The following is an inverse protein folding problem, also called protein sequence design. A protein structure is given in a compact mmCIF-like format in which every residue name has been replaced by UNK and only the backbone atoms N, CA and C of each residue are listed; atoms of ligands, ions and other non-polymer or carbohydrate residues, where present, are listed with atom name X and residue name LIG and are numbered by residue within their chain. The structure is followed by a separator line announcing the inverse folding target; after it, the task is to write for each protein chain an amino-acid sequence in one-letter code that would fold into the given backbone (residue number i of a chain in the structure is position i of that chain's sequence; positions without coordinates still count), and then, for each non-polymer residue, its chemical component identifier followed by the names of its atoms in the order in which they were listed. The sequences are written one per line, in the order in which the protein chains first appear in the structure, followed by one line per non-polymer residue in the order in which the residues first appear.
data_IF_218265080264
#
_entry.id   IF_218265080264
#
_cell.length_a   1.000
_cell.length_b   1.000
_cell.length_c   1.000
_cell.angle_alpha   90.00
_cell.angle_beta   90.00
_cell.angle_gamma   90.00
#
_symmetry.space_group_name_H-M   'P 1'
#
loop_
_entity.id
_entity.type
_entity.pdbx_description
1 polymer ?
#
# COMPACT_ATOMS: atom_id res chain seq x y z
N UNK A 1 -13.07 1.96 -17.59
CA UNK A 1 -13.85 1.45 -18.49
C UNK A 1 -14.80 0.35 -17.48
N UNK A 2 -16.04 0.70 -17.31
CA UNK A 2 -17.21 0.28 -16.59
C UNK A 2 -17.52 -1.01 -17.38
N UNK A 3 -17.32 -2.21 -16.75
CA UNK A 3 -18.74 -3.07 -17.45
C UNK A 3 -20.26 -3.00 -16.75
N UNK A 4 -21.07 -3.12 -17.91
CA UNK A 4 -22.61 -3.41 -17.23
C UNK A 4 -22.92 -4.80 -17.68
N UNK A 5 -23.43 -5.09 -16.59
CA UNK A 5 -24.11 -6.65 -16.92
C UNK A 5 -25.13 -6.68 -16.17
N UNK A 6 -25.75 -7.04 -17.67
CA UNK A 6 -27.07 -7.46 -18.35
C UNK A 6 -27.80 -7.93 -17.78
N UNK A 7 -29.27 -8.41 -16.76
CA UNK A 7 -30.18 -8.96 -15.92
C UNK A 7 -30.31 -9.51 -17.36
N UNK A 8 -30.68 -11.19 -17.27
CA UNK A 8 -31.82 -11.80 -17.61
C UNK A 8 -32.83 -12.25 -16.97
N UNK A 9 -33.58 -11.57 -17.66
CA UNK A 9 -35.33 -12.06 -17.42
C UNK A 9 -35.85 -13.20 -18.53
N UNK A 10 -35.96 -14.62 -17.69
CA UNK A 10 -35.94 -15.37 -18.90
C UNK A 10 -37.70 -15.49 -18.29
N UNK A 11 -38.77 -14.53 -19.81
CA UNK A 11 -40.02 -15.05 -19.50
C UNK A 11 -40.77 -16.22 -20.05
N UNK A 12 -41.89 -16.68 -19.08
CA UNK A 12 -42.44 -17.73 -19.31
C UNK A 12 -43.31 -17.55 -19.80
N UNK A 13 -42.99 -18.50 -20.98
CA UNK A 13 -43.94 -18.86 -22.24
C UNK A 13 -44.98 -20.02 -22.02
N UNK A 14 -45.97 -19.16 -21.41
CA UNK A 14 -47.33 -19.95 -21.29
C UNK A 14 -47.80 -20.84 -22.88
N UNK A 15 -47.67 -22.02 -23.02
CA UNK A 15 -47.98 -23.24 -24.34
C UNK A 15 -49.53 -22.82 -24.02
N UNK A 16 -50.22 -22.28 -24.81
CA UNK A 16 -51.72 -22.77 -24.92
C UNK A 16 -52.23 -24.01 -25.97
N UNK A 17 -52.01 -24.85 -25.68
CA UNK A 17 -52.35 -26.40 -27.01
C UNK A 17 -53.52 -25.91 -27.64
N UNK A 18 -53.55 -25.55 -28.42
CA UNK A 18 -54.79 -25.59 -29.36
C UNK A 18 -54.54 -27.06 -29.61
N UNK A 19 -55.12 -27.74 -29.55
CA UNK A 19 -55.15 -29.82 -29.31
C UNK A 19 -56.34 -29.95 -30.21
N UNK A 20 -56.37 -30.67 -31.19
CA UNK A 20 -57.09 -30.85 -32.47
C UNK A 20 -58.18 -32.04 -31.28
N UNK A 21 -59.09 -32.09 -31.44
CA UNK A 21 -60.10 -32.80 -30.60
C UNK A 21 -59.95 -34.66 -31.01
N UNK A 22 -60.14 -35.27 -30.42
CA UNK A 22 -59.53 -36.77 -30.97
C UNK A 22 -60.87 -37.28 -30.51
N UNK A 23 -61.00 -38.97 -31.17
CA UNK A 23 -61.53 -40.08 -30.45
C UNK A 23 -61.30 -40.24 -29.17
N UNK A 24 -62.68 -40.16 -28.60
CA UNK A 24 -62.05 -40.43 -26.92
C UNK A 24 -62.26 -42.29 -26.33
N UNK A 25 -62.09 -42.84 -27.54
CA UNK A 25 -61.75 -44.63 -27.83
C UNK A 25 -60.49 -44.68 -27.62
N UNK A 26 -59.60 -45.43 -27.31
CA UNK A 26 -58.20 -45.22 -26.96
C UNK A 26 -57.49 -45.52 -28.03
N UNK A 27 -58.51 -46.66 -28.95
CA UNK A 27 -57.73 -47.36 -29.91
C UNK A 27 -58.05 -46.69 -31.43
N UNK A 28 -59.21 -45.67 -31.41
CA UNK A 28 -59.76 -44.93 -32.87
C UNK A 28 -58.68 -43.69 -32.92
N UNK A 29 -58.80 -42.76 -32.05
CA UNK A 29 -57.73 -41.80 -32.14
C UNK A 29 -58.09 -41.00 -33.38
N UNK A 30 -59.02 -40.86 -34.13
CA UNK A 30 -59.32 -39.93 -35.12
C UNK A 30 -59.65 -38.81 -34.65
N UNK A 31 -59.09 -37.72 -35.33
CA UNK A 31 -59.72 -36.24 -35.20
C UNK A 31 -61.26 -35.91 -35.70
N UNK A 32 -61.73 -35.27 -34.32
CA UNK A 32 -63.15 -34.80 -34.65
C UNK A 32 -63.15 -33.28 -34.87
N UNK A 33 -64.18 -33.48 -35.76
CA UNK A 33 -63.96 -32.32 -36.70
C UNK A 33 -64.72 -30.84 -35.16
N UNK A 34 -63.94 -29.97 -35.46
CA UNK A 34 -64.76 -29.01 -34.70
C UNK A 34 -65.95 -28.86 -34.51
N UNK A 35 -66.19 -28.51 -33.54
CA UNK A 35 -67.40 -27.64 -33.14
C UNK A 35 -67.85 -26.36 -34.00
N UNK A 36 -69.12 -27.06 -34.79
CA UNK A 36 -70.02 -25.86 -35.34
C UNK A 36 -70.40 -24.67 -34.76
N UNK A 37 -70.27 -23.32 -35.85
CA UNK A 37 -70.21 -22.38 -35.40
C UNK A 37 -71.35 -22.01 -34.40
N UNK A 38 -72.55 -22.49 -34.55
CA UNK A 38 -73.68 -22.86 -33.76
C UNK A 38 -73.96 -23.00 -32.32
N UNK A 39 -72.60 -23.26 -32.16
CA UNK A 39 -72.24 -23.82 -30.04
C UNK A 39 -72.59 -25.10 -30.05
N UNK A 40 -72.83 -25.93 -30.73
CA UNK A 40 -73.26 -27.44 -30.41
C UNK A 40 -72.17 -28.29 -29.08
N UNK A 41 -72.40 -28.88 -28.81
CA UNK A 41 -71.41 -29.93 -27.71
C UNK A 41 -70.40 -30.39 -28.66
N UNK A 42 -69.30 -30.32 -28.35
CA UNK A 42 -68.20 -31.29 -29.16
C UNK A 42 -68.38 -32.30 -29.13
N UNK A 43 -68.51 -33.28 -30.42
CA UNK A 43 -68.35 -34.53 -29.91
C UNK A 43 -67.00 -34.96 -29.71
N UNK A 44 -67.46 -36.09 -28.56
CA UNK A 44 -66.33 -37.09 -28.57
C UNK A 44 -66.13 -38.25 -28.69
N UNK A 45 -66.60 -38.53 -29.88
CA UNK A 45 -66.51 -39.76 -30.70
C UNK A 45 -67.05 -39.93 -31.58
N UNK A 46 -66.08 -41.04 -32.28
CA UNK A 46 -66.29 -40.75 -33.94
C UNK A 46 -67.73 -41.33 -34.42
N UNK A 47 -68.44 -40.21 -35.51
CA UNK A 47 -69.97 -40.69 -35.62
C UNK A 47 -69.66 -42.21 -36.85
N UNK A 48 -69.04 -41.95 -37.37
CA UNK A 48 -68.95 -42.98 -39.06
C UNK A 48 -67.85 -44.43 -38.31
N UNK A 49 -67.44 -44.45 -37.99
CA UNK A 49 -66.26 -45.63 -37.66
C UNK A 49 -67.03 -46.83 -36.84
N UNK A 50 -67.35 -48.19 -37.55
CA UNK A 50 -67.79 -48.95 -36.96
C UNK A 50 -67.00 -50.13 -36.96
N UNK A 51 -67.34 -51.34 -35.66
CA UNK A 51 -66.15 -52.28 -34.69
C UNK A 51 -66.96 -53.47 -35.31
N UNK A 52 -66.35 -54.10 -34.67
CA UNK A 52 -66.98 -55.83 -34.77
C UNK A 52 -68.32 -55.96 -34.54
N UNK A 53 -69.18 -56.74 -34.79
CA UNK A 53 -70.77 -56.16 -34.46
C UNK A 53 -71.75 -55.43 -34.55
N UNK A 54 -70.88 -54.10 -35.05
CA UNK A 54 -71.69 -53.10 -35.42
C UNK A 54 -71.77 -51.95 -34.49
N UNK A 55 -70.82 -51.94 -33.20
CA UNK A 55 -70.84 -51.26 -32.54
C UNK A 55 -70.10 -50.24 -32.85
N UNK A 56 -70.39 -49.26 -32.04
CA UNK A 56 -69.95 -47.28 -32.20
C UNK A 56 -68.43 -47.46 -31.65
N UNK A 57 -67.95 -46.07 -31.97
CA UNK A 57 -66.80 -45.93 -31.01
C UNK A 57 -67.00 -45.21 -29.34
N UNK A 58 -67.89 -44.94 -29.36
CA UNK A 58 -68.81 -44.28 -28.34
C UNK A 58 -69.06 -45.93 -26.69
N UNK A 59 -69.74 -47.04 -27.72
CA UNK A 59 -70.00 -48.17 -26.70
C UNK A 59 -68.66 -49.01 -26.24
N UNK A 60 -67.63 -49.27 -27.73
CA UNK A 60 -66.64 -49.61 -27.59
C UNK A 60 -65.73 -49.11 -26.40
N UNK A 61 -65.66 -47.44 -26.32
CA UNK A 61 -65.08 -46.92 -25.04
C UNK A 61 -65.44 -46.91 -23.97
N UNK A 62 -66.84 -47.90 -23.49
CA UNK A 62 -67.71 -47.41 -22.55
C UNK A 62 -67.10 -48.79 -21.98
N UNK A 63 -67.17 -49.83 -22.83
CA UNK A 63 -66.95 -51.44 -22.30
C UNK A 63 -65.00 -51.48 -22.20
N UNK A 64 -64.45 -50.27 -22.88
CA UNK A 64 -62.93 -50.35 -22.84
C UNK A 64 -62.82 -49.89 -21.14
N UNK A 65 -63.60 -48.44 -20.57
CA UNK A 65 -63.99 -48.10 -19.17
C UNK A 65 -64.48 -49.28 -18.30
N UNK A 66 -64.93 -49.85 -18.87
CA UNK A 66 -65.78 -50.87 -17.91
C UNK A 66 -64.60 -52.18 -17.68
N UNK A 67 -63.68 -52.38 -18.63
CA UNK A 67 -62.88 -53.60 -18.72
C UNK A 67 -61.93 -52.88 -17.79
N UNK A 68 -61.52 -52.03 -18.15
CA UNK A 68 -60.48 -50.97 -16.92
C UNK A 68 -60.84 -51.17 -15.35
N UNK A 69 -62.04 -50.71 -15.35
CA UNK A 69 -62.63 -50.89 -13.79
C UNK A 69 -63.01 -51.69 -13.46
N UNK A 70 -63.42 -52.93 -14.30
CA UNK A 70 -63.49 -54.42 -13.81
C UNK A 70 -61.94 -55.32 -13.49
N UNK A 71 -60.94 -54.63 -13.79
CA UNK A 71 -59.35 -55.06 -13.94
C UNK A 71 -58.65 -53.86 -12.57
N UNK A 72 -59.63 -53.18 -11.84
CA UNK A 72 -58.92 -52.33 -10.73
C UNK A 72 -57.94 -51.08 -11.32
N UNK A 73 -57.71 -51.18 -12.72
CA UNK A 73 -56.73 -50.10 -12.93
C UNK A 73 -57.81 -48.55 -13.07
N UNK A 74 -58.71 -48.26 -13.47
CA UNK A 74 -59.53 -46.88 -12.95
C UNK A 74 -59.48 -46.75 -11.72
N UNK A 75 -59.34 -47.63 -10.44
CA UNK A 75 -59.07 -47.39 -9.33
C UNK A 75 -57.89 -46.88 -8.98
N UNK A 76 -56.86 -47.01 -9.58
CA UNK A 76 -55.55 -46.12 -9.33
C UNK A 76 -55.55 -45.22 -9.19
N UNK A 77 -56.20 -44.13 -10.40
CA UNK A 77 -56.14 -42.94 -10.20
C UNK A 77 -56.22 -42.12 -8.78
N UNK A 78 -57.33 -42.26 -7.73
CA UNK A 78 -56.91 -41.99 -6.93
C UNK A 78 -56.28 -42.61 -5.65
N UNK A 79 -55.63 -43.48 -5.88
CA UNK A 79 -54.73 -44.00 -5.09
C UNK A 79 -53.49 -43.16 -5.79
N UNK A 80 -52.89 -42.60 -6.83
CA UNK A 80 -51.78 -42.34 -7.50
C UNK A 80 -52.07 -40.86 -7.08
N UNK A 81 -53.35 -40.06 -7.16
CA UNK A 81 -53.69 -38.68 -6.85
C UNK A 81 -53.38 -38.99 -5.27
N UNK A 82 -52.98 -39.29 -4.20
CA UNK A 82 -53.31 -39.32 -2.83
C UNK A 82 -51.78 -39.52 -2.71
N UNK A 83 -51.04 -40.15 -3.81
CA UNK A 83 -49.38 -40.79 -3.06
C UNK A 83 -48.88 -39.57 -3.73
N UNK A 84 -49.32 -38.64 -5.13
CA UNK A 84 -49.00 -37.57 -5.74
C UNK A 84 -49.10 -36.16 -4.76
N UNK A 85 -50.19 -36.14 -4.40
CA UNK A 85 -50.40 -34.68 -3.00
C UNK A 85 -49.28 -34.98 -2.37
N UNK A 86 -49.25 -36.29 -1.32
CA UNK A 86 -48.37 -36.07 -0.71
C UNK A 86 -47.29 -36.43 -0.76
N UNK A 87 -46.59 -36.65 -1.94
CA UNK A 87 -45.25 -36.18 -2.39
C UNK A 87 -45.10 -34.77 -2.48
N UNK A 88 -46.11 -34.15 -3.19
CA UNK A 88 -45.99 -32.66 -3.37
C UNK A 88 -45.77 -31.91 -1.62
N UNK A 89 -46.71 -32.30 -0.96
CA UNK A 89 -46.64 -31.59 0.36
C UNK A 89 -44.73 -31.69 0.87
N UNK A 90 -44.42 -32.86 0.61
CA UNK A 90 -43.06 -33.64 1.09
C UNK A 90 -42.28 -32.58 0.62
N UNK A 91 -42.12 -32.41 -1.28
CA UNK A 91 -41.36 -31.43 -1.85
C UNK A 91 -41.44 -30.08 -1.25
N UNK A 92 -42.82 -29.75 -1.56
CA UNK A 92 -42.89 -28.57 -0.88
C UNK A 92 -42.27 -28.32 0.86
N UNK A 93 -42.35 -28.94 1.90
CA UNK A 93 -42.37 -29.23 3.30
C UNK A 93 -40.59 -28.94 3.38
N UNK A 94 -39.81 -29.45 1.84
CA UNK A 94 -38.70 -29.44 1.98
C UNK A 94 -38.06 -28.17 1.08
N UNK A 95 -38.99 -27.74 -0.26
CA UNK A 95 -38.28 -26.80 -0.83
C UNK A 95 -37.53 -25.09 -0.13
N UNK A 96 -38.81 -25.03 0.67
CA UNK A 96 -38.06 -23.25 1.40
C UNK A 96 -36.85 -24.35 2.54
N UNK A 97 -36.53 -25.35 3.26
CA UNK A 97 -35.46 -25.28 3.95
C UNK A 97 -34.26 -25.65 2.97
N UNK A 98 -34.43 -26.41 1.89
CA UNK A 98 -33.21 -26.43 0.30
C UNK A 98 -33.00 -24.71 0.11
N UNK A 99 -34.01 -24.10 -0.25
CA UNK A 99 -34.11 -22.62 -0.56
C UNK A 99 -33.00 -21.32 0.26
N UNK A 100 -33.25 -21.63 1.68
CA UNK A 100 -32.30 -21.30 2.90
C UNK A 100 -31.43 -21.71 2.67
N UNK A 101 -30.84 -22.84 2.54
CA UNK A 101 -29.65 -24.00 2.39
C UNK A 101 -28.86 -23.05 1.36
N UNK A 102 -29.77 -23.13 -0.04
CA UNK A 102 -28.90 -22.46 -1.15
C UNK A 102 -28.22 -20.88 -0.81
N UNK A 103 -29.23 -20.48 -0.02
CA UNK A 103 -29.13 -19.10 0.01
C UNK A 103 -28.38 -18.68 1.05
N UNK A 104 -28.13 -19.41 2.40
CA UNK A 104 -26.78 -19.19 2.95
C UNK A 104 -25.47 -19.82 2.59
N UNK A 105 -25.25 -20.72 1.51
CA UNK A 105 -24.22 -21.37 0.97
C UNK A 105 -23.52 -20.12 -0.13
N UNK A 106 -24.31 -19.61 -0.86
CA UNK A 106 -24.16 -18.47 -1.61
C UNK A 106 -23.97 -16.95 -1.01
N UNK A 107 -24.45 -16.96 0.19
CA UNK A 107 -24.10 -15.91 1.49
C UNK A 107 -22.49 -16.21 2.03
N UNK A 108 -22.16 -17.22 1.79
CA UNK A 108 -20.95 -18.11 2.48
C UNK A 108 -20.11 -17.62 1.17
N UNK A 109 -19.97 -18.28 0.06
CA UNK A 109 -19.75 -17.95 -0.95
C UNK A 109 -19.23 -16.59 -1.13
N UNK A 110 -20.22 -15.46 -1.00
CA UNK A 110 -19.48 -13.79 -1.31
C UNK A 110 -18.34 -13.55 -0.16
N UNK A 111 -19.18 -14.05 1.24
CA UNK A 111 -17.69 -13.50 2.36
C UNK A 111 -16.25 -14.67 2.38
N UNK A 112 -16.30 -15.67 1.57
CA UNK A 112 -14.85 -16.16 1.44
C UNK A 112 -14.28 -15.38 0.18
N UNK A 113 -15.29 -14.45 -0.85
CA UNK A 113 -14.65 -14.05 -2.31
C UNK A 113 -14.32 -12.50 -1.58
N UNK A 114 -14.92 -11.95 -0.54
CA UNK A 114 -14.75 -10.78 0.02
C UNK A 114 -12.97 -11.58 0.79
N UNK A 115 -13.19 -11.61 1.81
CA UNK A 115 -12.38 -12.28 2.63
C UNK A 115 -10.55 -12.61 1.79
N UNK A 116 -11.34 -13.78 0.56
CA UNK A 116 -9.71 -13.61 -0.64
C UNK A 116 -9.34 -12.45 -1.52
N UNK A 117 -10.59 -11.46 -1.41
CA UNK A 117 -9.78 -9.93 -2.11
C UNK A 117 -9.03 -9.39 -1.01
N UNK A 118 -9.76 -9.45 -0.24
CA UNK A 118 -8.85 -8.56 1.02
C UNK A 118 -7.67 -9.21 1.33
N UNK A 119 -7.66 -10.42 1.56
CA UNK A 119 -6.20 -11.67 1.82
C UNK A 119 -4.97 -10.63 0.55
N UNK A 120 -5.58 -10.83 -0.33
CA UNK A 120 -4.68 -10.72 -1.36
C UNK A 120 -4.64 -8.96 -1.85
N UNK A 121 -4.97 -8.34 -1.66
CA UNK A 121 -4.75 -6.78 -1.35
C UNK A 121 -3.89 -6.41 -0.52
N UNK A 122 -3.90 -7.01 1.02
CA UNK A 122 -3.41 -7.21 1.94
C UNK A 122 -1.93 -7.65 1.90
N UNK A 123 -1.73 -8.78 0.81
CA UNK A 123 -0.13 -9.39 0.49
C UNK A 123 0.08 -8.04 -0.87
N UNK A 124 -0.65 -8.03 -1.70
CA UNK A 124 0.20 -6.45 -2.45
C UNK A 124 0.72 -5.53 -1.72
N UNK A 125 -0.22 -4.84 -0.75
CA UNK A 125 0.29 -3.71 0.08
C UNK A 125 1.77 -4.23 0.70
N UNK A 126 1.76 -5.45 1.64
CA UNK A 126 2.87 -5.87 2.11
C UNK A 126 3.85 -6.00 0.99
N UNK A 127 3.86 -6.69 -0.18
CA UNK A 127 4.97 -6.93 -0.94
C UNK A 127 5.26 -5.16 -1.88
N UNK A 128 4.39 -4.48 -1.99
CA UNK A 128 5.19 -2.99 -2.27
C UNK A 128 5.86 -2.58 -0.92
N UNK A 129 5.36 -2.46 0.48
CA UNK A 129 6.25 -1.90 1.44
C UNK A 129 7.58 -2.50 1.50
N UNK A 130 7.27 -3.97 1.29
CA UNK A 130 8.83 -4.86 1.27
C UNK A 130 9.59 -4.55 0.85
N UNK A 131 9.36 -4.17 -1.14
CA UNK A 131 10.14 -3.76 -2.08
C UNK A 131 10.60 -2.40 -1.73
N UNK A 132 9.82 -1.06 -1.14
CA UNK A 132 9.82 0.09 -0.94
C UNK A 132 11.37 -0.10 -0.19
N UNK A 133 10.91 -0.50 0.99
CA UNK A 133 12.26 -0.89 2.24
C UNK A 133 13.18 -2.06 1.84
N UNK A 134 13.31 -2.35 0.87
CA UNK A 134 14.60 -2.95 -0.01
C UNK A 134 15.40 -1.89 -0.78
N UNK A 135 14.28 -0.98 -1.50
CA UNK A 135 14.81 0.10 -2.45
C UNK A 135 15.53 1.12 -1.32
N UNK A 136 14.88 1.59 -0.17
CA UNK A 136 15.59 2.33 0.48
C UNK A 136 17.14 1.95 1.30
N UNK A 137 17.06 0.69 1.60
CA UNK A 137 18.28 -0.19 2.10
C UNK A 137 19.16 -0.21 0.78
N UNK A 138 19.21 -0.54 -0.34
CA UNK A 138 19.87 0.00 -0.91
C UNK A 138 20.51 0.78 -1.39
N UNK A 139 19.53 1.94 -1.51
CA UNK A 139 20.06 3.31 -2.01
C UNK A 139 20.81 3.94 -0.36
N UNK A 140 20.64 3.76 0.59
CA UNK A 140 21.54 3.87 1.49
C UNK A 140 22.72 3.56 1.50
N UNK A 141 22.62 2.34 1.39
CA UNK A 141 24.37 1.04 1.30
C UNK A 141 24.90 1.94 -0.15
N UNK A 142 24.56 1.72 -1.07
CA UNK A 142 25.13 2.86 -2.16
C UNK A 142 25.82 4.30 -1.24
N UNK A 143 24.98 5.44 -1.21
CA UNK A 143 25.10 6.43 -0.36
C UNK A 143 26.37 6.27 0.57
N UNK A 144 26.30 5.13 1.52
CA UNK A 144 27.32 4.58 2.41
C UNK A 144 29.19 4.95 1.67
N UNK A 145 29.14 3.74 0.73
CA UNK A 145 29.82 3.25 -0.72
C UNK A 145 30.61 4.39 -1.38
N UNK A 146 29.57 5.42 -1.62
CA UNK A 146 30.00 6.99 -2.39
C UNK A 146 30.39 7.62 -1.05
N UNK A 147 30.26 7.75 -0.17
CA UNK A 147 30.61 8.69 0.56
C UNK A 147 31.73 7.79 1.09
N UNK A 148 32.14 6.95 1.27
CA UNK A 148 33.62 5.96 1.39
C UNK A 148 34.63 5.95 0.50
N UNK A 149 34.53 6.07 -0.89
CA UNK A 149 34.70 6.65 -1.93
C UNK A 149 35.29 8.02 -2.33
N UNK A 150 34.26 8.66 -1.53
CA UNK A 150 34.81 10.16 -1.69
C UNK A 150 35.89 10.55 -0.60
N UNK A 151 35.31 9.96 0.75
CA UNK A 151 36.51 10.28 1.93
C UNK A 151 38.08 9.91 1.14
N UNK A 152 37.89 8.32 0.78
CA UNK A 152 39.39 7.78 0.20
C UNK A 152 39.77 8.67 -0.82
N UNK A 153 39.25 9.21 -1.90
CA UNK A 153 39.74 10.56 -3.05
C UNK A 153 40.44 11.27 -1.74
N UNK A 154 39.55 11.62 -0.99
CA UNK A 154 40.04 13.35 -0.32
C UNK A 154 41.54 13.01 0.50
N UNK A 155 41.45 11.92 0.79
CA UNK A 155 42.48 11.01 1.74
C UNK A 155 43.83 11.08 0.92
N UNK A 156 43.41 10.38 -0.25
CA UNK A 156 44.53 9.87 -1.25
C UNK A 156 45.27 11.44 -1.93
N UNK A 157 44.12 12.38 -1.99
CA UNK A 157 44.41 13.86 -2.42
C UNK A 157 45.39 14.59 -1.59
N UNK A 158 44.79 14.54 -0.60
CA UNK A 158 45.77 15.19 0.88
C UNK A 158 47.17 14.66 0.58
N UNK A 159 46.84 12.98 1.08
CA UNK A 159 48.38 12.55 0.74
C UNK A 159 49.20 13.11 -0.26
N UNK A 160 48.93 12.85 -1.34
CA UNK A 160 49.65 13.57 -3.13
C UNK A 160 50.19 15.06 -2.46
N UNK A 161 49.27 15.66 -1.79
CA UNK A 161 49.68 17.60 -1.68
C UNK A 161 50.35 17.61 -0.74
N UNK A 162 50.65 16.68 0.40
CA UNK A 162 51.24 16.29 1.46
C UNK A 162 53.09 16.08 0.92
N UNK A 163 52.93 15.26 0.40
CA UNK A 163 54.22 14.39 -0.66
C UNK A 163 54.69 15.84 -1.46
N UNK A 164 54.10 15.88 -2.58
CA UNK A 164 54.62 17.42 -3.36
C UNK A 164 55.51 18.56 -2.38
N UNK A 165 54.53 18.85 -1.49
CA UNK A 165 54.74 20.36 -0.31
C UNK A 165 56.45 19.75 0.17
N UNK A 166 56.38 18.60 0.25
CA UNK A 166 57.73 17.69 1.15
C UNK A 166 58.43 17.47 -0.27
N UNK A 167 58.68 17.47 -1.19
CA UNK A 167 59.31 17.43 -2.06
C UNK A 167 59.88 19.17 -2.62
N UNK A 168 58.77 19.74 -2.60
CA UNK A 168 59.03 21.12 -2.63
C UNK A 168 59.82 21.59 -1.76
N UNK A 169 60.09 21.37 -0.64
CA UNK A 169 60.74 21.50 0.72
C UNK A 169 61.73 21.01 0.35
N UNK A 170 62.19 20.19 0.22
CA UNK A 170 63.80 19.36 0.15
C UNK A 170 64.25 19.85 -1.47
N UNK A 171 63.81 20.37 -2.36
CA UNK A 171 64.23 21.09 -3.56
C UNK A 171 64.50 22.05 -3.35
N UNK A 172 64.15 23.62 -2.50
CA UNK A 172 64.04 24.17 -1.60
C UNK A 172 65.54 24.48 -1.29
N UNK A 173 65.62 23.80 -0.01
CA UNK A 173 66.47 23.48 1.01
C UNK A 173 68.11 22.75 0.53
N UNK A 174 67.97 22.22 -1.12
CA UNK A 174 69.47 22.05 -1.91
C UNK A 174 69.67 22.98 -2.33
N UNK A 175 68.49 23.47 -2.99
CA UNK A 175 69.04 25.00 -3.43
C UNK A 175 69.23 26.21 -2.66
N UNK A 176 69.03 26.45 -1.46
CA UNK A 176 69.68 27.11 -0.39
C UNK A 176 70.94 26.65 0.04
N UNK A 177 71.55 25.46 0.43
CA UNK A 177 72.29 25.04 0.65
C UNK A 177 73.39 24.95 -1.06
N UNK A 178 73.03 24.68 -2.13
CA UNK A 178 73.73 24.69 -3.27
C UNK A 178 74.60 27.00 -3.31
N UNK A 179 73.49 27.66 -2.84
CA UNK A 179 73.98 29.05 -2.98
C UNK A 179 74.67 29.37 -2.11
N UNK A 180 74.27 28.51 -0.42
CA UNK A 180 75.61 28.61 0.50
C UNK A 180 77.31 28.13 -0.02
N UNK A 181 77.61 27.39 -0.48
CA UNK A 181 78.31 26.68 -0.79
C UNK A 181 78.95 27.41 -1.93
N UNK A 182 77.57 28.03 -3.03
CA UNK A 182 78.49 29.28 -4.57
C UNK A 182 78.92 30.44 -3.16
N UNK A 183 78.39 31.12 -2.27
CA UNK A 183 78.80 31.80 -1.51
C UNK A 183 80.06 31.72 -0.57
N UNK A 184 80.20 30.32 -0.07
CA UNK A 184 81.33 29.99 0.59
C UNK A 184 82.49 30.45 -0.27
N UNK A 185 82.33 29.72 -0.98
CA UNK A 185 84.08 29.51 -3.02
C UNK A 185 83.93 31.05 -2.94
N UNK A 186 82.89 31.94 -3.35
CA UNK A 186 82.82 32.99 -3.23
C UNK A 186 83.96 34.07 -2.29
N UNK A 187 83.88 33.68 -1.01
CA UNK A 187 84.05 34.01 0.25
C UNK A 187 86.03 33.55 0.02
N UNK A 188 86.13 32.43 -0.21
CA UNK A 188 87.35 31.55 -0.35
C UNK A 188 87.82 32.51 -1.37
N UNK A 189 87.25 32.77 -2.76
CA UNK A 189 88.35 33.18 -4.06
C UNK A 189 88.60 34.62 -3.85
N UNK A 190 87.66 35.34 -2.95
CA UNK A 190 87.97 36.70 -2.73
C UNK A 190 88.69 37.15 -1.66
N UNK A 191 89.23 35.93 -0.61
CA UNK A 191 90.39 35.87 0.21
C UNK A 191 91.67 35.70 -0.57
N UNK A 192 91.70 34.77 -1.51
CA UNK A 192 92.79 34.67 -1.99
C UNK A 192 93.08 35.56 -3.06
N UNK A 193 92.13 36.53 -3.69
CA UNK A 193 92.05 37.81 -4.53
C UNK A 193 93.07 38.54 -3.72
N UNK A 194 92.28 39.17 -2.17
CA UNK A 194 92.76 39.45 -1.28
C UNK A 194 94.31 39.12 -0.94
N UNK A 195 94.89 38.19 -0.46
CA UNK A 195 95.77 37.87 -0.64
C UNK A 195 97.04 37.73 -1.65
N UNK A 196 96.45 37.85 -2.87
CA UNK A 196 97.36 38.59 -4.19
C UNK A 196 97.27 39.84 -4.22
N UNK A 197 96.57 40.57 -4.15
CA UNK A 197 96.16 42.29 -3.98
C UNK A 197 97.31 42.54 -2.80
N UNK A 198 97.50 41.45 -1.51
CA UNK A 198 98.01 42.20 -0.30
C UNK A 198 99.84 41.97 -0.85
N UNK A 199 100.03 40.64 -1.39
CA UNK A 199 101.17 40.29 -2.01
C UNK A 199 101.95 41.44 -3.19
N UNK A 200 100.77 41.86 -3.77
CA UNK A 200 100.76 42.99 -5.00
C UNK A 200 101.36 44.21 -4.42
N UNK A 201 100.65 44.51 -3.17
CA UNK A 201 100.61 45.84 -2.45
C UNK A 201 101.56 45.58 -1.99
N UNK A 202 102.63 44.54 -1.33
CA UNK A 202 103.43 44.86 -0.86
C UNK A 202 104.53 44.84 -1.95
N UNK A 203 104.76 44.57 -2.97
CA UNK A 203 105.75 44.65 -4.20
C UNK A 203 105.97 45.91 -4.70
N UNK A 204 104.68 46.79 -4.80
CA UNK A 204 104.33 47.96 -4.70
C UNK A 204 104.58 49.12 -3.87
N UNK A 205 104.49 48.69 -2.50
CA UNK A 205 105.13 49.25 -1.66
C UNK A 205 106.88 49.64 -1.45
N UNK A 206 107.32 48.24 -1.73
CA UNK A 206 108.86 48.25 -1.85
C UNK A 206 108.96 49.17 -3.39
N UNK A 207 108.22 49.21 -4.57
CA UNK A 207 108.48 50.01 -5.53
C UNK A 207 107.96 51.52 -5.12
N UNK A 208 106.92 52.30 -4.47
CA UNK A 208 106.60 53.36 -3.74
C UNK A 208 107.94 53.80 -3.13
N UNK A 209 108.32 53.02 -2.09
CA UNK A 209 109.75 53.53 -1.42
C UNK A 209 110.96 54.04 -2.34
N UNK A 210 110.74 53.71 -3.69
CA UNK A 210 111.63 53.87 -4.70
C UNK A 210 110.98 55.20 -5.64
N UNK A 211 109.64 55.41 -6.01
CA UNK A 211 109.28 56.09 -6.30
C UNK A 211 108.42 58.03 -5.68
N UNK A 212 108.57 57.43 -4.13
CA UNK A 212 108.13 58.37 -3.42
C UNK A 212 109.71 59.41 -2.84
N UNK A 213 110.52 59.31 -3.44
CA UNK A 213 112.01 59.83 -3.72
C UNK A 213 111.92 60.70 -4.87
N UNK A 214 110.95 60.27 -6.03
CA UNK A 214 111.18 60.73 -7.14
C UNK A 214 109.71 62.18 -7.34
N UNK A 215 108.97 61.63 -6.34
CA UNK A 215 107.27 62.57 -6.81
C UNK A 215 107.95 63.63 -5.72
N UNK A 216 108.31 63.97 -4.94
CA UNK A 216 108.70 65.16 -4.33
C UNK A 216 108.09 66.30 -5.12
N UNK A 217 108.73 65.54 -6.71
CA UNK A 217 108.64 66.91 -7.61
C UNK A 217 107.90 67.41 -8.35
N UNK A 218 106.78 66.81 -8.22
CA UNK A 218 105.46 67.28 -8.93
C UNK A 218 103.99 66.25 -8.85
N UNK A 219 103.19 67.29 -8.31
CA UNK A 219 101.52 67.33 -8.58
C UNK A 219 100.39 67.10 -7.54
N UNK A 220 100.57 68.10 -6.49
CA UNK A 220 99.87 68.46 -5.65
C UNK A 220 98.38 68.95 -6.11
N UNK A 221 98.12 69.67 -7.15
CA UNK A 221 96.71 70.00 -7.68
C UNK A 221 96.11 69.31 -8.49
N UNK A 222 96.42 68.14 -8.87
CA UNK A 222 95.41 67.57 -10.17
C UNK A 222 94.92 65.97 -8.97
N UNK A 223 95.35 65.78 -8.00
CA UNK A 223 95.17 64.36 -6.84
C UNK A 223 93.39 65.07 -5.88
N UNK A 224 93.64 66.36 -5.93
CA UNK A 224 92.40 67.01 -5.32
C UNK A 224 91.03 67.23 -6.23
N UNK A 225 91.13 67.18 -7.69
CA UNK A 225 90.02 66.61 -8.46
C UNK A 225 89.50 65.66 -8.66
N UNK A 226 90.58 64.46 -8.80
CA UNK A 226 89.97 63.10 -8.97
C UNK A 226 89.61 62.71 -7.52
N UNK A 227 90.00 63.30 -6.31
CA UNK A 227 89.34 62.82 -5.01
C UNK A 227 87.93 63.38 -5.05
N UNK A 228 88.00 64.55 -5.43
CA UNK A 228 86.19 65.02 -5.52
C UNK A 228 85.24 64.03 -6.52
N UNK A 229 86.01 63.86 -7.49
CA UNK A 229 84.74 63.48 -8.62
C UNK A 229 85.09 61.80 -8.07
N UNK A 230 85.49 60.76 -7.57
CA UNK A 230 85.85 59.47 -6.92
C UNK A 230 84.84 59.16 -5.64
N UNK A 231 84.56 60.82 -4.86
CA UNK A 231 83.44 61.09 -3.88
C UNK A 231 82.26 61.14 -4.65
N UNK A 232 82.05 62.27 -5.96
CA UNK A 232 81.09 62.26 -6.37
C UNK A 232 80.06 60.99 -7.00
N UNK A 233 81.35 60.12 -7.54
CA UNK A 233 80.77 58.83 -8.25
C UNK A 233 80.37 57.51 -6.71
N UNK A 234 81.40 58.06 -5.84
CA UNK A 234 80.91 56.79 -4.50
C UNK A 234 79.42 57.25 -4.17
N UNK A 235 79.06 58.81 -3.87
CA UNK A 235 78.04 58.94 -3.69
C UNK A 235 76.24 58.99 -4.44
N UNK A 236 76.77 59.15 -6.19
CA UNK A 236 75.66 58.22 -6.82
C UNK A 236 75.25 57.03 -6.70
N UNK A 237 76.64 56.22 -6.54
CA UNK A 237 76.66 54.50 -6.87
C UNK A 237 75.67 54.51 -5.07
N UNK A 238 75.77 55.33 -4.65
CA UNK A 238 74.82 54.95 -2.73
C UNK A 238 73.71 55.17 -2.81
N UNK A 239 73.41 56.52 -3.53
CA UNK A 239 72.23 56.95 -4.33
C UNK A 239 71.21 55.77 -4.94
N UNK A 240 71.98 55.58 -5.98
CA UNK A 240 71.23 54.40 -6.80
C UNK A 240 71.04 53.11 -6.17
N UNK A 241 71.94 53.10 -4.83
CA UNK A 241 71.73 51.44 -4.46
C UNK A 241 70.41 51.16 -3.01
N UNK A 242 70.55 53.40 -2.86
CA UNK A 242 69.17 53.17 -2.03
C UNK A 242 68.02 53.65 -2.29
N UNK A 243 67.71 53.76 -4.14
CA UNK A 243 66.67 54.08 -5.04
C UNK A 243 66.00 52.55 -4.78
N UNK A 244 67.02 51.15 -5.42
CA UNK A 244 66.75 50.36 -5.70
C UNK A 244 66.46 49.64 -4.14
N UNK A 245 67.08 49.51 -3.17
CA UNK A 245 66.68 49.33 -2.09
C UNK A 245 65.33 49.87 -1.45
N UNK A 246 64.73 50.90 -1.76
CA UNK A 246 63.60 51.87 -1.45
C UNK A 246 62.79 50.90 -2.42
N UNK A 247 62.67 50.91 -3.88
CA UNK A 247 61.54 50.20 -4.92
C UNK A 247 61.36 48.13 -4.21
N UNK A 248 62.53 47.69 -4.20
CA UNK A 248 62.74 46.50 -3.61
C UNK A 248 61.90 46.75 -2.07
N UNK A 249 62.07 47.38 -1.29
CA UNK A 249 61.20 47.27 -0.09
C UNK A 249 59.55 48.23 -0.79
N UNK A 250 59.62 48.81 -1.64
CA UNK A 250 57.99 49.12 -2.19
C UNK A 250 57.39 47.83 -2.41
N UNK A 251 57.85 46.86 -3.42
CA UNK A 251 57.54 45.74 -4.02
C UNK A 251 56.93 44.82 -2.74
N UNK A 252 57.82 44.37 -2.04
CA UNK A 252 57.74 44.05 -0.51
C UNK A 252 56.30 44.23 0.13
N UNK A 253 56.27 45.65 0.22
CA UNK A 253 54.81 45.79 0.96
C UNK A 253 53.79 45.52 0.01
N UNK A 254 53.82 46.09 -1.10
CA UNK A 254 52.71 45.64 -2.45
C UNK A 254 52.26 43.96 -2.25
N UNK A 255 53.29 43.17 -2.16
CA UNK A 255 53.14 41.83 -1.90
C UNK A 255 52.52 41.74 -0.69
N UNK A 256 53.30 41.57 0.50
CA UNK A 256 52.83 41.96 1.58
C UNK A 256 50.98 42.31 1.69
N UNK A 257 50.41 43.75 0.93
CA UNK A 257 48.85 43.81 0.99
C UNK A 257 48.43 43.21 0.35
N UNK A 258 49.15 42.57 -1.20
CA UNK A 258 48.06 41.66 -2.13
C UNK A 258 47.87 40.16 -1.05
N UNK A 259 48.43 40.00 -0.61
CA UNK A 259 48.74 38.64 0.42
C UNK A 259 48.13 38.70 1.50
N UNK A 260 47.84 39.97 2.20
CA UNK A 260 46.40 40.23 3.27
C UNK A 260 44.96 40.29 2.78
N UNK A 261 45.30 40.92 1.33
CA UNK A 261 43.61 41.40 0.86
C UNK A 261 42.98 39.83 0.62
N UNK A 262 44.41 38.94 -0.02
CA UNK A 262 43.43 37.55 -0.10
C UNK A 262 43.20 36.66 0.51
N UNK A 263 43.75 36.62 1.78
CA UNK A 263 43.49 36.17 3.43
C UNK A 263 42.65 36.89 3.58
N UNK A 264 42.45 38.14 3.91
CA UNK A 264 40.78 38.78 4.11
C UNK A 264 39.74 38.03 3.20
N UNK A 265 39.90 38.04 1.91
CA UNK A 265 38.75 37.70 1.39
C UNK A 265 38.40 35.98 1.61
N UNK A 266 39.80 35.33 1.78
CA UNK A 266 39.04 33.97 2.33
C UNK A 266 38.58 33.62 3.28
N UNK A 267 39.25 34.86 4.97
CA UNK A 267 38.30 34.62 5.91
C UNK A 267 36.77 34.74 5.90
N UNK A 268 36.37 35.83 4.82
CA UNK A 268 34.79 36.37 4.31
C UNK A 268 34.36 34.80 3.86
N UNK A 269 34.66 34.61 3.27
CA UNK A 269 34.31 33.07 2.40
C UNK A 269 34.07 32.25 3.20
N UNK A 270 35.15 31.65 4.14
CA UNK A 270 35.21 30.55 5.43
C UNK A 270 34.03 31.03 6.45
N UNK A 271 33.46 32.13 6.90
CA UNK A 271 32.62 32.83 7.85
C UNK A 271 31.34 32.70 6.83
N UNK A 272 31.16 32.78 5.93
CA UNK A 272 29.60 32.71 4.75
C UNK A 272 29.47 31.13 5.08
N UNK A 273 30.31 30.23 4.26
CA UNK A 273 30.38 29.20 4.58
C UNK A 273 30.22 28.48 5.44
N UNK A 274 30.69 28.69 7.15
CA UNK A 274 30.00 28.37 8.11
C UNK A 274 29.23 28.95 8.60
N UNK A 275 28.42 30.21 8.10
CA UNK A 275 27.07 30.72 8.66
C UNK A 275 25.86 29.82 8.03
N UNK A 276 25.74 29.72 6.65
CA UNK A 276 24.91 28.56 5.65
C UNK A 276 24.76 27.40 6.17
N UNK A 277 26.50 26.77 6.94
CA UNK A 277 26.30 25.35 7.63
C UNK A 277 25.70 25.15 8.55
N UNK A 278 25.97 26.68 9.61
CA UNK A 278 25.11 26.71 10.64
C UNK A 278 23.81 27.18 10.29
N UNK A 279 22.98 27.79 9.51
CA UNK A 279 21.67 28.00 8.88
C UNK A 279 21.00 26.42 8.35
N UNK A 280 21.44 26.12 8.39
CA UNK A 280 21.44 24.42 7.44
C UNK A 280 20.69 23.78 8.41
N UNK A 281 22.26 23.46 9.60
CA UNK A 281 21.59 22.60 11.04
C UNK A 281 20.33 23.06 11.86
N UNK A 282 20.55 24.26 11.36
CA UNK A 282 19.51 25.06 12.19
C UNK A 282 18.11 24.62 11.66
N UNK A 283 17.72 24.75 10.57
CA UNK A 283 16.71 24.27 9.61
C UNK A 283 16.56 22.61 9.93
N UNK A 284 17.40 22.23 9.63
CA UNK A 284 17.42 20.49 9.78
C UNK A 284 16.99 20.38 11.36
N UNK A 285 17.56 21.03 12.19
CA UNK A 285 17.03 20.56 13.58
C UNK A 285 15.12 21.01 14.39
N UNK A 286 14.64 21.92 13.23
CA UNK A 286 13.57 22.49 13.07
C UNK A 286 12.72 21.90 12.66
N UNK A 287 12.57 20.87 10.93
CA UNK A 287 12.45 20.11 10.61
C UNK A 287 12.49 18.46 11.44
N UNK A 288 13.48 18.13 12.04
CA UNK A 288 13.41 17.11 13.24
C UNK A 288 12.42 17.50 14.55
N UNK A 289 12.48 18.75 14.61
CA UNK A 289 10.96 18.81 16.04
C UNK A 289 9.88 18.77 15.11
N UNK A 290 9.29 19.55 14.40
CA UNK A 290 8.46 19.04 13.57
C UNK A 290 7.90 17.34 13.42
N UNK A 291 8.93 16.95 12.60
CA UNK A 291 8.87 15.07 12.68
C UNK A 291 8.19 14.85 13.95
N UNK A 292 8.96 15.09 14.88
CA UNK A 292 8.93 14.70 16.19
C UNK A 292 7.44 14.69 16.64
N UNK A 293 6.77 16.04 17.17
CA UNK A 293 5.48 16.41 17.05
C UNK A 293 4.54 15.62 16.23
N UNK A 294 4.69 15.76 14.88
CA UNK A 294 4.02 14.86 14.57
C UNK A 294 3.73 13.40 14.98
N UNK A 295 4.93 12.65 15.37
CA UNK A 295 4.89 11.43 15.49
C UNK A 295 4.22 11.55 16.69
N UNK A 296 4.24 11.77 17.51
CA UNK A 296 3.66 12.18 19.03
C UNK A 296 2.36 12.46 19.05
N UNK A 297 1.47 12.87 17.66
CA UNK A 297 0.35 13.42 17.69
C UNK A 297 -0.12 11.67 16.86
N UNK A 298 0.31 11.52 16.16
CA UNK A 298 -0.07 10.05 15.39
C UNK A 298 -0.03 8.75 16.32
N UNK A 299 0.73 9.06 17.43
CA UNK A 299 1.12 8.38 18.78
C UNK A 299 -0.39 8.73 19.93
N UNK A 300 -0.80 9.45 20.09
CA UNK A 300 -1.39 9.91 20.02
C UNK A 300 -2.89 9.22 19.95
N UNK A 301 -3.24 9.77 18.45
CA UNK A 301 -4.33 9.54 17.80
C UNK A 301 -4.41 7.83 17.84
N UNK A 302 -3.07 6.89 17.65
CA UNK A 302 -3.36 5.30 17.50
C UNK A 302 -3.61 5.02 19.00
N UNK A 303 -3.54 5.48 20.24
CA UNK A 303 -3.77 5.18 21.47
C UNK A 303 -5.34 5.63 21.56
N UNK A 304 -5.93 6.35 21.21
CA UNK A 304 -6.71 6.99 21.01
C UNK A 304 -7.74 5.95 20.65
N UNK A 305 -7.39 5.56 19.54
CA UNK A 305 -8.34 4.58 18.24
C UNK A 305 -8.26 2.93 19.12
N UNK A 306 -7.15 2.36 19.59
CA UNK A 306 -7.17 1.40 20.17
C UNK A 306 -7.68 1.23 21.68
N UNK A 307 -8.14 2.47 22.26
CA UNK A 307 -8.84 2.64 23.67
C UNK A 307 -10.40 2.57 22.89
N UNK A 308 -10.12 3.00 21.53
CA UNK A 308 -12.10 3.20 21.39
C UNK A 308 -12.42 1.28 20.74
N UNK A 309 -11.50 1.16 20.20
CA UNK A 309 -11.11 -0.41 19.71
C UNK A 309 -11.74 -1.20 20.70
N UNK A 310 -11.15 -1.27 21.75
CA UNK A 310 -11.10 -1.74 23.29
C UNK A 310 -12.48 -1.51 23.73
N UNK A 311 -13.27 -0.52 23.88
CA UNK A 311 -14.39 -0.23 24.65
C UNK A 311 -15.65 -0.82 23.44
N UNK A 312 -15.33 -1.25 21.97
CA UNK A 312 -16.40 -0.93 20.89
C UNK A 312 -16.42 -3.00 20.82
N UNK A 313 -15.36 -3.81 21.21
CA UNK A 313 -15.42 -4.82 21.45
C UNK A 313 -15.77 -5.46 22.94
N UNK A 314 -15.83 -4.60 23.95
CA UNK A 314 -16.49 -4.90 25.40
C UNK A 314 -18.37 -4.79 24.39
N UNK A 315 -18.80 -3.60 23.77
CA UNK A 315 -19.92 -3.55 24.11
C UNK A 315 -20.60 -4.35 22.50
N UNK A 316 -19.50 -5.10 22.12
CA UNK A 316 -19.88 -5.85 21.46
C UNK A 316 -20.32 -7.50 21.92
N UNK A 317 -19.44 -7.75 22.83
CA UNK A 317 -19.24 -8.89 23.41
C UNK A 317 -20.86 -8.54 24.11
N UNK A 318 -21.07 -7.31 25.22
CA UNK A 318 -22.55 -7.35 25.80
C UNK A 318 -23.93 -7.76 24.83
N UNK A 319 -23.63 -6.68 24.02
CA UNK A 319 -24.60 -7.23 22.66
C UNK A 319 -25.12 -8.67 22.50
N UNK A 320 -23.63 -9.19 22.10
CA UNK A 320 -23.77 -10.79 22.12
C UNK A 320 -24.51 -11.54 22.94
N UNK A 321 -24.37 -11.06 24.49
CA UNK A 321 -24.93 -12.08 25.79
C UNK A 321 -25.65 -11.61 25.83
N UNK A 322 -26.60 -10.46 25.68
CA UNK A 322 -28.22 -9.58 25.66
C UNK A 322 -28.61 -10.17 24.45
N UNK A 323 -28.56 -10.88 23.25
CA UNK A 323 -29.15 -11.49 22.50
C UNK A 323 -29.19 -12.69 22.75
N UNK A 324 -28.06 -13.85 23.06
CA UNK A 324 -28.49 -14.64 23.71
C UNK A 324 -29.31 -14.66 25.01
N UNK A 325 -29.36 -14.25 25.60
CA UNK A 325 -30.43 -14.23 26.52
C UNK A 325 -31.50 -14.04 26.29
N UNK A 326 -31.63 -12.94 25.40
CA UNK A 326 -33.31 -12.62 24.76
C UNK A 326 -33.73 -14.14 23.47
N UNK A 327 -32.93 -14.62 23.14
CA UNK A 327 -33.03 -16.14 22.51
C UNK A 327 -33.69 -17.11 23.76
N UNK A 328 -32.99 -17.24 24.80
CA UNK A 328 -33.21 -17.99 25.87
C UNK A 328 -34.49 -18.36 26.58
N UNK A 329 -34.91 -16.20 26.48
CA UNK A 329 -36.13 -16.11 27.14
C UNK A 329 -37.54 -16.09 25.80
N UNK A 330 -36.77 -16.08 24.84
CA UNK A 330 -38.15 -16.51 23.69
C UNK A 330 -38.29 -18.21 23.25
N UNK A 331 -37.04 -18.52 23.46
CA UNK A 331 -37.87 -20.30 23.76
C UNK A 331 -38.57 -20.63 24.80
N UNK A 332 -38.08 -19.89 25.64
CA UNK A 332 -39.23 -20.36 27.11
C UNK A 332 -40.44 -19.46 27.05
N UNK A 333 -40.72 -18.68 26.57
CA UNK A 333 -41.50 -18.30 26.34
C UNK A 333 -42.47 -18.78 25.30
N UNK A 334 -42.18 -19.40 23.99
CA UNK A 334 -42.42 -20.02 22.84
C UNK A 334 -43.11 -21.44 24.06
N UNK A 335 -41.94 -22.31 24.48
CA UNK A 335 -42.37 -23.22 25.39
C UNK A 335 -43.75 -23.16 26.51
N UNK A 336 -43.81 -22.29 26.69
CA UNK A 336 -44.94 -21.51 27.60
C UNK A 336 -46.15 -21.10 26.86
N UNK A 337 -45.96 -20.47 26.14
CA UNK A 337 -47.25 -20.67 24.84
C UNK A 337 -47.70 -21.74 24.15
N UNK A 338 -46.90 -22.72 24.05
CA UNK A 338 -47.20 -24.35 23.49
C UNK A 338 -47.90 -25.26 24.62
N UNK A 339 -47.38 -24.93 26.07
CA UNK A 339 -48.38 -25.32 27.10
C UNK A 339 -49.84 -25.03 27.48
N UNK A 340 -49.77 -23.45 27.30
CA UNK A 340 -50.62 -22.39 27.16
C UNK A 340 -51.91 -23.48 26.05
N UNK A 341 -51.52 -23.61 25.19
CA UNK A 341 -52.32 -23.80 23.71
C UNK A 341 -52.59 -25.60 24.15
N UNK A 342 -51.91 -26.59 24.82
CA UNK A 342 -52.51 -27.72 24.95
C UNK A 342 -53.55 -27.74 26.09
N UNK A 343 -53.42 -27.31 27.05
CA UNK A 343 -54.11 -27.10 27.92
C UNK A 343 -55.60 -26.36 27.53
N UNK A 344 -55.74 -25.22 26.73
CA UNK A 344 -56.57 -24.88 25.97
C UNK A 344 -57.23 -26.20 25.29
N UNK A 345 -56.38 -26.69 24.74
CA UNK A 345 -57.01 -27.98 23.50
C UNK A 345 -57.59 -29.19 24.38
N UNK A 346 -57.21 -29.28 25.70
CA UNK A 346 -57.68 -30.32 26.46
C UNK A 346 -58.89 -29.42 27.18
N UNK A 347 -59.00 -28.59 27.68
CA UNK A 347 -60.08 -28.33 27.90
C UNK A 347 -61.16 -27.74 27.21
N UNK A 348 -60.89 -27.65 25.81
CA UNK A 348 -61.81 -27.50 25.04
C UNK A 348 -62.11 -29.24 24.59
N UNK A 349 -61.48 -29.72 24.34
CA UNK A 349 -62.22 -31.66 24.41
C UNK A 349 -62.77 -31.66 25.56
N UNK A 350 -62.64 -31.67 26.68
CA UNK A 350 -63.10 -31.74 27.98
C UNK A 350 -64.60 -30.80 27.90
N UNK A 351 -64.95 -30.14 28.01
CA UNK A 351 -66.30 -29.22 27.49
C UNK A 351 -66.94 -29.42 26.05
N UNK A 352 -66.55 -30.12 25.14
CA UNK A 352 -66.45 -31.59 24.06
C UNK A 352 -67.63 -32.48 24.68
N UNK A 353 -66.64 -33.35 25.55
CA UNK A 353 -67.31 -34.45 26.38
C UNK A 353 -68.42 -34.33 27.26
N UNK A 354 -68.46 -33.09 27.73
CA UNK A 354 -69.62 -32.94 28.96
C UNK A 354 -70.60 -32.49 27.65
N UNK A 355 -70.58 -31.68 26.81
CA UNK A 355 -71.53 -31.26 26.01
C UNK A 355 -72.70 -32.69 25.36
N UNK A 356 -71.28 -33.30 25.15
CA UNK A 356 -71.96 -34.45 24.56
C UNK A 356 -72.90 -35.12 25.65
N UNK A 357 -72.24 -35.99 26.61
CA UNK A 357 -72.90 -36.23 28.04
C UNK A 357 -73.96 -35.80 28.37
N UNK A 358 -74.27 -33.83 28.31
CA UNK A 358 -75.31 -33.56 28.46
C UNK A 358 -76.47 -33.72 27.19
N UNK A 359 -75.80 -33.93 26.15
CA UNK A 359 -76.78 -34.22 24.92
C UNK A 359 -77.62 -35.40 25.18
N UNK A 360 -76.59 -36.79 25.11
CA UNK A 360 -76.77 -38.00 25.24
C UNK A 360 -77.88 -38.31 26.95
N UNK A 361 -77.76 -37.16 27.65
CA UNK A 361 -78.57 -37.09 28.87
C UNK A 361 -80.01 -36.08 28.52
N UNK A 362 -79.90 -35.46 27.60
CA UNK A 362 -81.10 -35.06 26.98
C UNK A 362 -82.10 -35.70 25.77
N UNK A 363 -81.60 -36.92 25.63
CA UNK A 363 -81.72 -37.59 24.70
C UNK A 363 -82.54 -38.82 25.33
N UNK A 364 -81.77 -39.38 26.55
CA UNK A 364 -82.35 -40.16 27.29
C UNK A 364 -83.72 -39.46 28.11
N UNK A 365 -83.44 -38.43 28.35
CA UNK A 365 -84.83 -37.78 29.06
C UNK A 365 -86.00 -37.89 28.06
N UNK A 366 -85.55 -37.61 26.78
CA UNK A 366 -86.33 -37.69 25.73
C UNK A 366 -87.19 -38.58 25.88
N UNK A 367 -86.16 -39.70 25.70
CA UNK A 367 -87.25 -41.50 25.35
C UNK A 367 -87.51 -41.61 26.17
N UNK A 368 -87.19 -41.16 27.85
CA UNK A 368 -88.28 -42.02 28.90
C UNK A 368 -89.57 -40.87 28.73
N UNK A 369 -89.21 -39.58 28.30
CA UNK A 369 -90.46 -38.89 28.14
C UNK A 369 -91.67 -39.60 26.99
N UNK A 370 -91.28 -39.42 25.83
CA UNK A 370 -91.49 -40.48 25.36
C UNK A 370 -92.33 -42.09 25.32
N UNK A 371 -91.74 -42.89 25.92
CA UNK A 371 -91.96 -44.24 26.65
C UNK A 371 -93.09 -43.67 27.60
N UNK A 372 -93.25 -42.45 28.71
CA UNK A 372 -93.97 -42.40 29.55
C UNK A 372 -95.50 -41.54 28.62
N UNK A 373 -95.35 -41.22 27.62
CA UNK A 373 -95.88 -40.54 26.81
C UNK A 373 -96.91 -41.28 25.77
N UNK A 374 -96.35 -42.52 25.75
CA UNK A 374 -96.87 -43.39 24.85
C UNK A 374 -97.66 -44.42 25.65
N UNK A 375 -97.78 -43.89 26.79
CA UNK A 375 -98.60 -45.17 28.08
C UNK A 375 -99.90 -44.16 29.04
N UNK A 376 -100.96 -43.97 28.14
CA UNK A 376 -102.84 -43.96 28.74
C UNK A 376 -103.15 -43.19 27.07
N UNK A 377 -104.23 -43.55 27.77
CA UNK A 377 -105.16 -44.68 27.68
C UNK A 377 -106.21 -44.94 26.76
N UNK A 378 -105.88 -46.19 26.52
CA UNK A 378 -107.47 -46.62 25.08
C UNK A 378 -107.84 -47.87 25.71
#
# INVERSE_FOLDING_TARGET
MKPKHEFWLCDTVLIVAEGVARCAYGRCRAELPPPGTKGGRPRRFCKDRRWEGGRTCAQMARAERTALEALGLDGGSAAYALDAERLREHVLAVQEPVAALSTALTQVLDRLDEVQRDAVDAAEQANRQAAEAERARVAAEEARERAVQEARRRTEAAEATAAAAVKERDEAVQRAAAAASQALAATEALGAARAETATAKAEQERATARAEAAERAAGESAVAAAVAEERAQALSAQLTAAEERLAERTAALADAQARADVAAERCVTEQQAHRETRQRLDALAAELAAVREELDTVRTERDRARAAAETAEVAAARLRDELAAARVQAEEDAAAHAAVRDELAAAQAELARLRAQQAAEQDLRAMLRSALGSAEPG
#
